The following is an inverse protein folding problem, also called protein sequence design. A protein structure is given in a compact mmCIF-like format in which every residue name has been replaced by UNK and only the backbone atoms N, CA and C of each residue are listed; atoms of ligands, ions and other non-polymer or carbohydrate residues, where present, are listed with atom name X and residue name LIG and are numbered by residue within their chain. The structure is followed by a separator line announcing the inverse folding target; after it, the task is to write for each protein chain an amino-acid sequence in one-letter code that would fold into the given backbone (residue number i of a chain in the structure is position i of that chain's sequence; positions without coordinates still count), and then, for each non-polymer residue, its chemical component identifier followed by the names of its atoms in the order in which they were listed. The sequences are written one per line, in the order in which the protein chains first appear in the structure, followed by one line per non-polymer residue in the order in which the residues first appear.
data_IF_554710395348
#
_entry.id   IF_554710395348
#
_cell.length_a   1.000
_cell.length_b   1.000
_cell.length_c   1.000
_cell.angle_alpha   90.00
_cell.angle_beta   90.00
_cell.angle_gamma   90.00
#
_symmetry.space_group_name_H-M   'P 1'
#
loop_
_entity.id
_entity.type
_entity.pdbx_description
1 polymer ?
#
# COMPACT_ATOMS: atom_id res chain seq x y z
N UNK A 1 -31.38 -10.41 1.24
CA UNK A 1 -31.20 -9.19 1.89
C UNK A 1 -30.49 -9.20 2.01
N UNK A 2 -30.11 -8.37 2.83
CA UNK A 2 -28.72 -7.80 2.98
C UNK A 2 -28.16 -8.95 3.11
N UNK A 3 -28.34 -10.14 3.63
CA UNK A 3 -27.57 -10.98 3.66
C UNK A 3 -26.00 -11.16 3.06
N UNK A 4 -26.79 -11.30 2.02
CA UNK A 4 -25.48 -11.50 0.88
C UNK A 4 -24.70 -9.91 0.86
N UNK A 5 -24.86 -9.06 1.31
CA UNK A 5 -24.00 -7.58 1.60
C UNK A 5 -23.01 -8.04 2.54
N UNK A 6 -24.03 -8.68 3.50
CA UNK A 6 -22.86 -8.66 4.53
C UNK A 6 -21.82 -9.76 4.48
N UNK A 7 -22.30 -10.59 3.74
CA UNK A 7 -21.16 -11.66 3.54
C UNK A 7 -20.54 -11.20 2.27
N UNK A 8 -20.32 -10.27 1.98
CA UNK A 8 -19.54 -10.06 0.60
C UNK A 8 -18.60 -9.56 1.45
N UNK A 9 -17.18 -9.73 1.03
CA UNK A 9 -16.47 -9.24 1.61
C UNK A 9 -15.79 -7.75 1.39
N UNK A 10 -15.72 -7.30 2.54
CA UNK A 10 -15.51 -5.94 2.66
C UNK A 10 -14.46 -5.41 1.84
N UNK A 11 -14.90 -4.55 1.06
CA UNK A 11 -13.39 -3.57 0.48
C UNK A 11 -12.39 -3.42 0.77
N UNK A 12 -12.77 -3.62 2.06
CA UNK A 12 -11.61 -2.87 2.96
C UNK A 12 -10.17 -3.80 3.41
N UNK A 13 -10.64 -5.23 2.92
CA UNK A 13 -10.19 -6.38 3.22
C UNK A 13 -8.87 -6.64 2.30
N UNK A 14 -9.23 -7.00 1.19
CA UNK A 14 -8.27 -7.45 0.04
C UNK A 14 -8.31 -6.01 -1.17
N UNK A 15 -8.94 -5.49 -1.37
CA UNK A 15 -9.45 -4.24 -1.86
C UNK A 15 -8.21 -2.98 -1.78
N UNK A 16 -8.48 -3.17 -0.29
CA UNK A 16 -7.12 -2.02 0.27
C UNK A 16 -5.89 -2.14 -0.34
N UNK A 17 -5.54 -3.97 0.28
CA UNK A 17 -4.34 -4.35 0.24
C UNK A 17 -4.04 -4.09 -1.38
N UNK A 18 -4.75 -4.45 -1.90
CA UNK A 18 -4.55 -4.82 -3.55
C UNK A 18 -4.37 -3.21 -4.17
N UNK A 19 -4.77 -2.59 -3.63
CA UNK A 19 -5.12 -1.23 -3.79
C UNK A 19 -3.48 -0.52 -3.45
N UNK A 20 -2.90 -1.30 -2.53
CA UNK A 20 -1.95 -0.13 -1.81
C UNK A 20 -0.22 -0.89 -2.62
N UNK A 21 -0.53 -1.96 -2.69
CA UNK A 21 0.36 -2.86 -2.88
C UNK A 21 0.99 -2.39 -4.96
N UNK A 22 -0.62 -2.15 -5.82
CA UNK A 22 -0.27 -1.16 -6.94
C UNK A 22 -0.28 -0.23 -6.53
N UNK A 23 -0.02 0.79 -5.90
CA UNK A 23 0.17 2.01 -6.05
C UNK A 23 1.75 2.18 -5.47
N UNK A 24 2.01 1.51 -4.54
CA UNK A 24 3.28 1.23 -3.70
C UNK A 24 4.47 0.80 -5.37
N UNK A 25 4.13 0.43 -6.37
CA UNK A 25 4.85 -0.78 -7.54
C UNK A 25 4.88 0.47 -8.36
N UNK A 26 3.77 1.40 -8.77
CA UNK A 26 3.58 2.19 -9.11
C UNK A 26 4.52 3.77 -9.10
N UNK A 27 4.68 3.97 -7.79
CA UNK A 27 5.65 4.96 -6.96
C UNK A 27 7.40 4.21 -7.50
N UNK A 28 7.42 3.27 -7.37
CA UNK A 28 8.61 2.81 -7.90
C UNK A 28 9.52 1.75 -7.04
N UNK A 29 8.38 1.40 -5.74
CA UNK A 29 8.71 0.03 -5.08
C UNK A 29 9.10 -0.91 -6.00
N UNK A 30 10.15 -1.95 -5.57
CA UNK A 30 9.79 -3.28 -5.82
C UNK A 30 8.70 -3.79 -5.04
N UNK A 31 8.74 -5.13 -6.31
CA UNK A 31 7.12 -6.02 -5.90
C UNK A 31 7.38 -6.83 -3.95
N UNK A 32 8.76 -6.98 -3.67
CA UNK A 32 8.75 -6.90 -1.78
C UNK A 32 8.68 -5.97 -1.33
N UNK A 33 9.20 -4.72 -1.80
CA UNK A 33 8.99 -3.70 -0.83
C UNK A 33 7.45 -3.12 -0.70
N UNK A 34 6.58 -3.46 -1.91
CA UNK A 34 5.68 -3.03 -2.11
C UNK A 34 4.38 -3.53 -1.17
N UNK A 35 4.65 -4.92 -1.22
CA UNK A 35 4.41 -5.92 -0.47
C UNK A 35 4.42 -5.85 1.41
N UNK A 36 5.61 -5.71 1.55
CA UNK A 36 5.81 -5.02 2.94
C UNK A 36 4.95 -4.04 3.43
N UNK A 37 5.52 -3.07 2.51
CA UNK A 37 4.65 -1.45 2.92
C UNK A 37 2.90 -1.80 2.78
N UNK A 38 2.49 -2.26 2.23
CA UNK A 38 1.42 -2.48 2.21
C UNK A 38 0.94 -3.43 2.94
N UNK A 39 1.77 -4.44 3.82
CA UNK A 39 0.97 -5.01 4.74
C UNK A 39 0.80 -4.67 6.01
N UNK A 40 1.54 -3.40 6.03
CA UNK A 40 1.48 -2.99 7.44
C UNK A 40 0.63 -1.75 7.57
N UNK A 41 -0.43 -1.57 8.08
CA UNK A 41 -1.64 -0.81 8.17
C UNK A 41 -0.48 1.16 8.69
N UNK A 42 0.24 0.75 9.34
CA UNK A 42 0.69 2.68 9.77
C UNK A 42 1.16 2.85 8.34
N UNK A 43 1.77 2.36 7.24
CA UNK A 43 1.95 3.41 6.09
C UNK A 43 1.13 4.00 5.63
N UNK A 44 1.80 4.99 5.31
CA UNK A 44 1.14 6.19 4.74
C UNK A 44 1.20 6.03 3.11
N UNK A 45 0.25 5.73 2.36
CA UNK A 45 1.08 6.09 0.87
C UNK A 45 0.83 6.97 0.24
N UNK A 46 0.44 7.64 0.85
CA UNK A 46 0.54 9.75 0.41
C UNK A 46 1.93 10.05 0.86
N UNK A 47 2.50 9.59 2.02
CA UNK A 47 3.43 10.17 2.13
C UNK A 47 4.66 9.09 1.44
N UNK A 48 3.98 7.68 1.45
CA UNK A 48 5.11 7.09 0.14
C UNK A 48 5.88 7.55 -0.98
N UNK A 49 4.39 8.16 -1.43
CA UNK A 49 4.35 8.75 -2.71
C UNK A 49 5.36 9.80 -2.76
N UNK A 50 5.26 10.81 -1.90
CA UNK A 50 5.80 11.91 -1.59
C UNK A 50 7.47 11.83 -1.45
N UNK A 51 7.78 10.86 -0.62
CA UNK A 51 9.53 10.04 -0.69
C UNK A 51 9.92 10.22 -1.99
N UNK A 52 9.34 9.29 -2.54
CA UNK A 52 9.89 9.22 -4.01
C UNK A 52 9.74 10.11 -4.61
N UNK A 53 8.78 10.82 -5.34
CA UNK A 53 8.46 12.01 -5.78
C UNK A 53 9.64 12.77 -5.20
N UNK A 54 10.41 13.06 -4.32
CA UNK A 54 11.72 14.34 -4.00
C UNK A 54 12.81 13.55 -3.97
N UNK A 55 12.91 12.17 -4.87
CA UNK A 55 13.79 11.47 -5.15
C UNK A 55 14.44 10.58 -4.40
N UNK A 56 13.62 10.54 -3.17
CA UNK A 56 14.55 9.49 -1.92
C UNK A 56 14.32 7.88 -2.78
N UNK A 57 15.50 7.34 -2.33
CA UNK A 57 15.53 5.78 -2.95
C UNK A 57 14.43 5.21 -2.72
N UNK A 58 14.12 4.28 -3.00
CA UNK A 58 13.11 3.37 -2.68
C UNK A 58 13.22 2.63 -1.47
N UNK A 59 14.53 1.61 -1.24
CA UNK A 59 15.29 1.56 -0.51
C UNK A 59 15.12 2.49 0.90
N UNK A 60 15.65 3.69 0.80
CA UNK A 60 15.51 4.60 2.08
C UNK A 60 14.41 4.91 2.34
N UNK A 61 13.35 4.95 1.69
CA UNK A 61 11.85 5.43 1.83
C UNK A 61 11.08 4.37 2.77
N UNK A 62 11.39 2.95 2.13
CA UNK A 62 10.89 1.94 2.87
C UNK A 62 11.43 2.07 4.38
N UNK A 63 12.55 2.18 4.49
CA UNK A 63 13.50 2.35 6.31
C UNK A 63 12.69 3.33 6.61
N UNK A 64 12.28 4.47 6.05
CA UNK A 64 11.62 5.96 6.73
C UNK A 64 10.51 5.28 7.09
N UNK A 65 8.99 4.49 6.38
CA UNK A 65 8.16 4.37 6.66
C UNK A 65 7.82 2.97 7.29
N UNK A 66 9.11 2.14 7.53
CA UNK A 66 9.11 0.99 8.38
C UNK A 66 9.65 1.35 9.94
#
# INVERSE_FOLDING_TARGET
MSTLEERRPRPDDADILSWRFCELVRFGFSNDQAFRLASEPQVDIRFAERLLAAGCPAETAQRILL
#
